data_IF_960163941736
#
_entry.id   IF_960163941736
#
_cell.length_a   1.000
_cell.length_b   1.000
_cell.length_c   1.000
_cell.angle_alpha   90.00
_cell.angle_beta   90.00
_cell.angle_gamma   90.00
#
_symmetry.space_group_name_H-M   'P 1'
#
loop_
_entity.id
_entity.type
_entity.pdbx_description
1 polymer ?
#
# COMPACT_ATOMS: atom_id res chain seq x y z
N UNK A 1 7.69 17.97 0.03
CA UNK A 1 8.03 19.18 -0.59
C UNK A 1 8.03 20.51 -0.56
N UNK A 2 7.27 21.41 0.55
CA UNK A 2 7.51 22.70 1.26
C UNK A 2 8.53 22.87 1.70
N UNK A 3 9.96 22.21 2.55
CA UNK A 3 10.79 21.78 3.20
C UNK A 3 11.92 21.37 2.39
N UNK A 4 12.20 20.39 1.80
CA UNK A 4 12.86 19.61 1.22
C UNK A 4 13.02 19.92 -0.25
N UNK A 5 11.89 20.57 -0.78
CA UNK A 5 11.87 20.94 -2.08
C UNK A 5 11.17 19.64 -2.74
N UNK A 6 10.94 19.80 -3.92
CA UNK A 6 10.28 18.32 -5.27
C UNK A 6 11.32 17.72 -5.71
N UNK A 7 12.05 16.94 -4.82
CA UNK A 7 13.33 16.44 -5.60
C UNK A 7 13.08 14.84 -5.30
N UNK A 8 13.86 13.84 -5.48
CA UNK A 8 13.36 12.56 -5.46
C UNK A 8 14.13 12.19 -4.07
N UNK A 9 15.38 12.60 -3.43
CA UNK A 9 15.52 12.73 -1.90
C UNK A 9 14.46 13.13 -1.17
N UNK A 10 13.56 14.38 -1.36
CA UNK A 10 12.79 14.73 -0.64
C UNK A 10 11.77 13.47 -0.61
N UNK A 11 11.70 12.87 -1.47
CA UNK A 11 10.44 11.63 -1.58
C UNK A 11 10.65 10.83 -0.33
N UNK A 12 12.00 10.28 -1.03
CA UNK A 12 12.94 9.32 0.62
C UNK A 12 12.66 9.60 1.70
N UNK A 13 12.88 10.89 2.15
CA UNK A 13 12.88 11.36 3.32
C UNK A 13 11.80 11.17 3.67
N UNK A 14 10.25 11.50 3.20
CA UNK A 14 8.51 10.91 3.85
C UNK A 14 8.62 9.52 3.78
N UNK A 15 9.05 8.47 2.81
CA UNK A 15 9.04 7.25 3.39
C UNK A 15 9.68 6.83 4.45
N UNK A 16 10.77 7.57 4.99
CA UNK A 16 11.37 7.25 6.35
C UNK A 16 11.02 7.49 7.01
N UNK A 17 9.60 8.40 7.01
CA UNK A 17 8.73 9.00 8.14
C UNK A 17 7.64 8.02 8.53
N UNK A 18 7.74 7.52 6.90
CA UNK A 18 6.01 6.40 6.82
C UNK A 18 6.79 5.15 7.79
N UNK A 19 7.75 4.53 7.95
CA UNK A 19 8.49 3.80 7.97
C UNK A 19 8.32 3.89 9.49
N UNK A 20 9.13 4.96 10.12
CA UNK A 20 8.82 5.23 11.52
C UNK A 20 7.24 5.08 12.05
N UNK A 21 6.47 5.34 11.52
CA UNK A 21 5.10 5.79 11.83
C UNK A 21 4.02 4.02 11.82
N UNK A 22 4.73 3.54 10.59
CA UNK A 22 4.27 1.95 10.77
C UNK A 22 5.18 1.15 11.76
N UNK A 23 6.27 1.41 12.40
CA UNK A 23 6.74 0.98 13.61
C UNK A 23 5.82 0.73 14.72
N UNK A 24 5.63 2.16 14.88
CA UNK A 24 5.33 2.51 15.72
C UNK A 24 3.30 2.27 16.00
N UNK A 25 2.92 2.11 15.41
CA UNK A 25 1.76 1.58 14.56
C UNK A 25 1.81 0.32 15.21
N UNK A 26 2.87 -0.65 14.70
CA UNK A 26 2.91 -1.94 14.70
C UNK A 26 3.57 -2.40 16.22
N UNK A 27 4.05 -1.99 16.72
CA UNK A 27 4.56 -1.59 18.42
C UNK A 27 2.99 -1.61 19.16
N UNK A 28 2.30 -0.55 18.81
CA UNK A 28 1.03 -0.13 19.80
C UNK A 28 0.04 -1.40 19.56
N UNK A 29 0.08 -1.70 18.40
CA UNK A 29 -1.37 -2.71 17.85
C UNK A 29 -0.63 -4.06 18.99
N UNK A 30 0.79 -4.31 18.45
CA UNK A 30 1.04 -5.75 19.17
C UNK A 30 0.79 -5.72 20.71
N UNK A 31 1.15 -4.74 21.16
CA UNK A 31 1.67 -4.47 22.64
C UNK A 31 -0.12 -4.15 23.19
N UNK A 32 -1.13 -4.15 22.53
CA UNK A 32 -2.89 -4.00 22.86
C UNK A 32 -3.10 -5.40 22.66
N UNK A 33 -2.53 -5.82 21.52
CA UNK A 33 -3.38 -7.50 21.31
C UNK A 33 -2.78 -8.47 22.35
N UNK A 34 -0.88 -8.24 22.81
CA UNK A 34 -0.67 -9.58 23.51
C UNK A 34 -0.03 -8.71 24.65
N UNK A 35 1.51 -8.29 24.51
CA UNK A 35 2.12 -7.67 25.48
C UNK A 35 3.51 -6.97 24.41
N UNK A 36 4.13 -5.52 24.93
CA UNK A 36 5.25 -5.26 24.75
C UNK A 36 6.65 -5.97 24.32
N UNK A 37 6.78 -6.91 24.84
CA UNK A 37 7.44 -8.02 23.58
C UNK A 37 7.23 -8.38 22.34
N UNK A 38 6.27 -8.39 22.19
CA UNK A 38 5.28 -8.63 20.76
C UNK A 38 5.57 -7.76 19.74
N UNK A 39 4.78 -6.39 20.35
CA UNK A 39 5.04 -4.97 19.71
C UNK A 39 6.24 -4.91 19.27
N UNK A 40 7.65 -4.78 20.17
CA UNK A 40 8.62 -4.33 19.46
C UNK A 40 9.30 -6.25 18.64
N UNK A 41 8.95 -6.75 18.52
CA UNK A 41 9.26 -7.54 17.78
C UNK A 41 8.05 -7.66 16.25
N UNK A 42 7.35 -7.40 16.53
CA UNK A 42 6.42 -6.54 15.30
C UNK A 42 6.78 -5.69 14.57
N UNK A 43 7.27 -4.54 15.17
CA UNK A 43 7.98 -3.52 14.25
C UNK A 43 9.60 -3.86 13.80
N UNK A 44 10.01 -4.47 14.39
CA UNK A 44 11.42 -5.06 14.21
C UNK A 44 11.72 -5.50 13.03
N UNK A 45 10.12 -6.96 12.89
CA UNK A 45 9.58 -7.75 11.90
C UNK A 45 9.64 -6.77 10.49
N UNK A 46 8.72 -5.94 10.38
CA UNK A 46 8.51 -4.90 9.70
C UNK A 46 9.88 -4.37 8.60
N UNK A 47 10.58 -4.13 9.60
CA UNK A 47 12.12 -3.84 8.58
C UNK A 47 12.69 -4.67 7.84
N UNK A 48 11.96 -5.78 8.09
CA UNK A 48 12.86 -7.20 7.37
C UNK A 48 12.13 -7.91 6.80
N UNK A 49 10.74 -7.86 6.71
CA UNK A 49 10.00 -7.75 5.50
C UNK A 49 10.14 -7.13 3.82
N UNK A 50 9.81 -7.94 3.20
CA UNK A 50 10.60 -7.70 1.64
C UNK A 50 9.99 -6.58 1.47
N UNK A 51 8.28 -6.98 0.81
CA UNK A 51 7.42 -6.46 0.27
C UNK A 51 7.40 -4.50 0.65
N UNK A 52 8.05 -4.70 2.01
CA UNK A 52 7.90 -3.40 2.96
C UNK A 52 9.03 -2.58 2.95
N UNK A 53 10.32 -3.47 3.01
CA UNK A 53 11.76 -3.17 2.19
C UNK A 53 11.63 -2.47 1.29
N UNK A 54 11.45 -2.56 0.32
CA UNK A 54 10.86 -2.60 -1.50
C UNK A 54 10.24 -1.48 -1.24
N UNK A 55 9.30 -1.02 -0.53
CA UNK A 55 8.00 0.02 -0.68
C UNK A 55 8.16 1.30 0.30
N UNK A 56 9.69 0.90 1.07
CA UNK A 56 9.95 2.44 1.61
C UNK A 56 10.78 3.00 0.87
N UNK A 57 11.72 2.22 0.02
CA UNK A 57 12.80 2.75 -1.17
C UNK A 57 11.65 3.66 -2.47
N UNK A 58 10.53 3.05 -2.38
CA UNK A 58 9.50 3.58 -3.71
C UNK A 58 8.39 3.92 -3.47
N UNK A 59 8.45 5.86 -3.79
CA UNK A 59 7.73 6.79 -3.18
C UNK A 59 6.02 6.41 -3.73
N UNK A 60 5.24 5.48 -3.51
CA UNK A 60 4.11 4.81 -3.45
C UNK A 60 3.19 4.75 -2.67
N UNK A 61 1.81 5.04 -2.87
CA UNK A 61 0.84 5.48 -2.14
C UNK A 61 0.31 4.16 -0.80
N UNK A 62 0.31 3.01 -1.25
CA UNK A 62 0.31 1.62 -0.63
C UNK A 62 0.84 1.71 0.49
N UNK A 63 2.76 2.64 1.20
CA UNK A 63 3.09 2.71 2.44
C UNK A 63 2.74 3.12 3.31
N UNK A 64 2.35 5.01 2.74
CA UNK A 64 1.63 4.89 3.81
C UNK A 64 0.04 4.57 4.03
N UNK A 65 -0.48 4.17 2.75
CA UNK A 65 -2.02 3.30 3.28
C UNK A 65 -1.97 2.14 4.24
N UNK A 66 -0.53 1.82 4.44
CA UNK A 66 -0.39 0.52 5.36
C UNK A 66 -0.10 0.95 6.55
N UNK A 67 0.25 1.99 6.78
CA UNK A 67 0.57 2.97 7.85
C UNK A 67 -0.70 3.13 8.85
N UNK A 68 -1.49 4.31 8.01
CA UNK A 68 -2.85 4.08 7.87
C UNK A 68 -3.53 3.25 8.81
N UNK A 69 -3.86 1.83 7.71
CA UNK A 69 -4.46 0.88 8.15
C UNK A 69 -3.89 0.32 9.56
N UNK A 70 -2.53 0.24 9.67
CA UNK A 70 -2.36 0.22 10.99
C UNK A 70 -2.88 0.55 12.43
N UNK A 71 -2.51 1.56 12.37
CA UNK A 71 -3.21 2.74 13.09
C UNK A 71 -4.69 2.69 13.25
N UNK A 72 -5.20 2.35 12.13
CA UNK A 72 -6.85 2.50 12.34
C UNK A 72 -7.14 0.57 12.73
N UNK A 73 -5.88 -0.57 12.89
CA UNK A 73 -6.47 -1.59 13.49
C UNK A 73 -5.89 -1.42 15.25
N UNK A 74 -5.19 -0.85 15.39
CA UNK A 74 -4.80 -0.34 16.63
C UNK A 74 -5.66 0.31 17.59
N UNK A 75 -5.84 1.30 17.03
CA UNK A 75 -7.38 2.06 17.57
C UNK A 75 -8.53 1.65 18.06
N UNK A 76 -8.92 0.94 16.79
CA UNK A 76 -10.28 -0.12 17.22
C UNK A 76 -10.10 -0.56 17.85
N UNK A 77 -8.81 -1.61 17.94
CA UNK A 77 -8.25 -2.71 19.40
C UNK A 77 -8.46 -1.96 20.58
N UNK A 78 -7.83 -0.52 20.81
CA UNK A 78 -7.49 -0.39 22.04
C UNK A 78 -9.04 0.54 22.56
N UNK A 79 -9.81 1.32 22.25
CA UNK A 79 -11.11 0.96 21.99
C UNK A 79 -12.20 -0.40 22.53
N UNK A 80 -11.83 -1.30 22.12
CA UNK A 80 -12.46 -2.52 22.09
C UNK A 80 -12.09 -2.91 23.14
N UNK A 81 -10.67 -2.90 24.03
CA UNK A 81 -10.13 -3.18 24.90
C UNK A 81 -10.70 -2.99 26.31
N UNK A 82 -10.82 -1.17 25.89
CA UNK A 82 -11.07 -0.60 26.73
C UNK A 82 -12.82 -0.46 27.62
N UNK A 83 -13.46 -1.10 26.50
CA UNK A 83 -14.96 -1.82 26.71
C UNK A 83 -14.90 -2.99 27.15
N UNK A 84 -13.96 -3.54 27.10
CA UNK A 84 -14.40 -5.40 27.57
C UNK A 84 -13.62 -5.71 28.71
N UNK A 85 -12.50 -4.71 29.49
CA UNK A 85 -12.29 -4.81 30.39
C UNK A 85 -12.79 -4.17 31.91
N UNK A 86 -12.93 -4.03 32.60
CA UNK A 86 -13.15 -3.64 33.58
C UNK A 86 -12.87 -2.16 34.17
N UNK A 87 -13.48 -1.43 32.73
CA UNK A 87 -14.05 0.63 32.90
C UNK A 87 -15.26 0.80 33.12
N UNK A 88 -16.39 0.08 32.63
CA UNK A 88 -17.63 0.75 32.33
C UNK A 88 -17.79 0.93 33.83
N UNK A 89 -17.31 0.79 34.50
CA UNK A 89 -18.07 1.36 36.41
C UNK A 89 -16.91 2.06 36.59
N UNK A 90 -15.60 2.77 36.44
CA UNK A 90 -14.44 3.93 36.18
C UNK A 90 -14.72 5.36 35.60
N UNK A 91 -15.38 5.89 35.86
CA UNK A 91 -15.92 7.21 35.19
C UNK A 91 -14.54 7.78 34.38
N UNK A 92 -13.45 7.45 34.19
CA UNK A 92 -12.24 8.04 33.85
C UNK A 92 -12.09 7.05 32.53
N UNK A 93 -12.46 5.60 32.52
CA UNK A 93 -11.81 4.95 31.45
C UNK A 93 -13.21 4.98 30.74
N UNK A 94 -14.18 5.87 30.59
CA UNK A 94 -15.36 6.05 29.66
C UNK A 94 -14.89 7.39 28.06
N UNK A 95 -14.23 7.99 29.23
CA UNK A 95 -13.76 9.58 28.13
C UNK A 95 -12.59 8.93 27.48
N UNK A 96 -11.23 8.12 28.01
CA UNK A 96 -10.53 7.74 27.28
C UNK A 96 -10.94 7.01 26.18
N UNK A 97 -11.81 5.95 26.22
CA UNK A 97 -12.66 5.21 25.17
C UNK A 97 -13.02 6.39 24.12
N UNK A 98 -13.73 7.30 24.33
CA UNK A 98 -14.16 8.35 23.43
C UNK A 98 -12.88 8.50 22.54
N UNK A 99 -11.68 8.86 23.35
CA UNK A 99 -10.19 9.58 22.68
C UNK A 99 -10.19 8.58 21.97
N UNK A 100 -10.32 7.08 22.01
CA UNK A 100 -9.75 6.24 21.53
C UNK A 100 -10.73 6.17 19.85
N UNK A 101 -12.33 6.24 20.05
CA UNK A 101 -13.52 6.23 19.08
C UNK A 101 -12.84 7.74 18.36
N UNK A 102 -12.27 8.61 18.53
CA UNK A 102 -12.01 9.70 17.75
C UNK A 102 -10.74 9.52 16.69
N UNK A 103 -9.42 8.97 17.71
CA UNK A 103 -8.49 9.02 17.03
C UNK A 103 -8.39 7.73 15.86
N UNK A 104 -9.31 6.66 15.95
CA UNK A 104 -9.88 5.59 14.92
C UNK A 104 -10.78 6.37 14.20
N UNK A 105 -11.75 7.34 14.22
CA UNK A 105 -12.22 8.33 13.20
C UNK A 105 -11.34 9.57 12.61
N UNK A 106 -10.44 10.17 13.27
CA UNK A 106 -9.08 10.41 12.20
C UNK A 106 -8.35 9.40 11.16
N UNK A 107 -7.79 8.45 11.89
CA UNK A 107 -7.05 7.33 11.14
C UNK A 107 -7.82 6.62 10.14
N UNK A 108 -9.59 6.62 10.39
CA UNK A 108 -10.11 6.03 9.14
C UNK A 108 -10.10 7.46 7.71
N UNK A 109 -10.21 8.20 8.07
CA UNK A 109 -10.58 9.82 7.49
C UNK A 109 -8.63 9.98 6.66
N UNK A 110 -7.80 9.32 7.17
CA UNK A 110 -6.50 9.23 6.60
C UNK A 110 -6.43 8.25 5.99
N UNK A 111 -6.89 7.17 5.72
CA UNK A 111 -7.36 5.58 5.54
C UNK A 111 -7.53 6.54 3.75
N UNK A 112 -8.72 6.51 3.87
CA UNK A 112 -9.61 7.36 2.83
C UNK A 112 -8.99 8.57 1.54
N UNK A 113 -8.10 9.12 2.59
CA UNK A 113 -7.99 10.54 2.05
C UNK A 113 -6.63 10.04 1.13
N UNK A 114 -5.92 8.67 1.51
CA UNK A 114 -4.75 8.53 0.79
C UNK A 114 -5.37 7.55 -0.26
N UNK A 115 -6.30 6.38 0.10
CA UNK A 115 -6.30 6.01 -1.13
C UNK A 115 -7.94 4.83 -1.07
N UNK A 116 -8.89 5.23 -1.69
CA UNK A 116 -9.98 5.01 -2.40
C UNK A 116 -10.13 2.85 -1.89
N UNK A 117 -8.99 2.61 -2.45
CA UNK A 117 -8.72 0.85 -1.66
C UNK A 117 -8.83 1.15 -0.49
N UNK A 118 -8.56 1.91 0.38
CA UNK A 118 -8.08 1.73 1.71
C UNK A 118 -9.95 1.58 2.42
N UNK A 119 -11.09 1.23 1.68
CA UNK A 119 -12.11 1.20 2.03
C UNK A 119 -12.32 -0.94 2.46
N UNK A 120 -11.37 -1.50 1.68
CA UNK A 120 -11.25 -2.85 1.99
C UNK A 120 -10.44 -3.23 3.31
N UNK A 121 -9.75 -2.23 3.53
CA UNK A 121 -9.10 -2.63 4.87
C UNK A 121 -9.86 -2.13 6.19
N UNK A 122 -11.05 -1.03 5.68
CA UNK A 122 -11.77 -0.63 6.97
C UNK A 122 -13.29 -1.57 7.31
N UNK A 123 -13.24 -2.25 5.49
CA UNK A 123 -14.33 -3.61 5.90
C UNK A 123 -14.16 -4.52 7.28
N UNK A 124 -13.09 -4.79 7.35
CA UNK A 124 -13.16 -5.84 8.19
C UNK A 124 -13.51 -5.53 9.81
N UNK A 125 -12.62 -4.56 10.32
CA UNK A 125 -13.21 -3.91 11.76
C UNK A 125 -14.59 -3.40 11.70
N UNK A 126 -15.48 -3.01 10.67
CA UNK A 126 -16.10 -2.19 10.89
C UNK A 126 -17.01 -3.64 11.05
N UNK A 127 -17.24 -4.13 9.75
CA UNK A 127 -18.00 -6.10 10.17
C UNK A 127 -18.09 -6.39 11.45
N UNK A 128 -16.72 -6.64 12.13
CA UNK A 128 -16.48 -6.91 13.36
C UNK A 128 -17.17 -6.29 14.65
N UNK A 129 -17.15 -4.72 14.57
CA UNK A 129 -17.98 -3.45 15.92
C UNK A 129 -19.50 -3.76 15.03
N UNK A 130 -19.91 -4.12 14.09
CA UNK A 130 -21.30 -3.99 13.72
C UNK A 130 -22.08 -5.39 14.28
N UNK A 131 -21.14 -6.59 13.94
CA UNK A 131 -21.58 -7.89 14.33
C UNK A 131 -21.51 -7.82 16.11
N UNK A 132 -20.27 -7.32 16.96
CA UNK A 132 -20.56 -7.15 18.23
C UNK A 132 -21.01 -6.52 19.15
N UNK A 133 -21.52 -5.24 18.47
CA UNK A 133 -22.22 -4.94 18.79
C UNK A 133 -23.92 -5.10 18.85
N UNK A 134 -24.50 -5.21 17.29
CA UNK A 134 -25.92 -6.32 17.21
C UNK A 134 -25.85 -7.24 18.31
N UNK A 135 -24.48 -8.07 17.99
CA UNK A 135 -24.65 -9.49 19.25
C UNK A 135 -25.05 -8.98 20.29
N UNK A 136 -24.40 -7.87 21.12
CA UNK A 136 -24.70 -7.26 22.25
C UNK A 136 -25.93 -6.87 22.36
N UNK A 137 -26.83 -6.25 21.90
CA UNK A 137 -27.73 -5.38 22.07
C UNK A 137 -29.16 -6.69 21.86
N UNK A 138 -29.35 -7.66 21.54
CA UNK A 138 -29.81 -8.78 21.10
C UNK A 138 -29.75 -9.70 22.66
N UNK A 139 -28.32 -9.69 23.52
CA UNK A 139 -28.98 -10.22 24.93
C UNK A 139 -28.72 -9.13 25.74
N UNK A 140 -29.91 -9.25 26.99
CA UNK A 140 -30.16 -8.21 27.80
C UNK A 140 -29.39 -7.67 28.54
N UNK A 141 -28.27 -8.34 28.97
CA UNK A 141 -27.39 -7.87 30.13
C UNK A 141 -26.26 -6.95 29.46
N UNK A 142 -26.27 -6.95 28.07
CA UNK A 142 -25.13 -5.93 27.42
C UNK A 142 -25.41 -4.76 27.16
N UNK A 143 -27.20 -4.76 26.82
CA UNK A 143 -27.47 -3.43 25.91
C UNK A 143 -27.07 -2.43 26.06
N UNK A 144 -26.75 -1.84 27.89
CA UNK A 144 -25.88 -0.32 27.82
C UNK A 144 -25.24 -0.15 27.24
N UNK A 145 -23.99 -1.36 27.35
CA UNK A 145 -22.48 -0.94 27.02
C UNK A 145 -22.62 -0.94 25.12
N UNK A 146 -23.89 -1.70 24.94
CA UNK A 146 -23.38 -1.64 23.16
C UNK A 146 -24.33 -0.79 22.47
N UNK A 147 -25.02 0.26 23.65
CA UNK A 147 -25.55 1.64 23.24
C UNK A 147 -24.34 2.37 23.32
N UNK A 148 -23.25 2.79 24.10
CA UNK A 148 -22.21 3.68 24.16
C UNK A 148 -21.48 3.12 22.86
N UNK A 149 -21.18 1.73 22.85
CA UNK A 149 -20.32 1.40 21.75
C UNK A 149 -20.96 1.89 20.54
N UNK A 150 -22.26 1.56 20.34
CA UNK A 150 -22.98 2.38 18.83
C UNK A 150 -22.79 4.02 19.32
N UNK A 151 -22.55 4.58 19.78
CA UNK A 151 -23.11 5.91 19.90
C UNK A 151 -21.38 6.42 19.23
N UNK A 152 -20.41 5.79 20.24
CA UNK A 152 -18.45 6.15 19.77
C UNK A 152 -18.30 6.03 18.63
N UNK A 153 -18.72 4.50 17.81
CA UNK A 153 -18.77 4.23 16.76
C UNK A 153 -19.47 5.42 15.46
N UNK A 154 -20.74 5.31 15.84
CA UNK A 154 -21.25 7.04 15.01
C UNK A 154 -20.38 8.24 15.24
N UNK A 155 -19.70 8.77 16.47
CA UNK A 155 -18.48 9.29 16.66
C UNK A 155 -17.51 9.54 15.90
N UNK A 156 -16.64 8.16 16.09
CA UNK A 156 -15.99 7.80 14.98
C UNK A 156 -16.22 8.21 13.40
N UNK A 157 -17.68 7.85 12.83
CA UNK A 157 -17.66 8.07 11.32
C UNK A 157 -18.29 9.62 11.55
N UNK A 158 -18.54 10.02 12.32
CA UNK A 158 -18.78 11.48 12.04
C UNK A 158 -17.22 11.64 11.88
N UNK A 159 -16.58 12.24 13.00
CA UNK A 159 -14.74 12.48 13.05
C UNK A 159 -14.56 12.26 11.67
N UNK A 160 -14.58 11.15 10.87
CA UNK A 160 -14.39 10.74 9.77
C UNK A 160 -14.81 11.25 8.80
N UNK A 161 -16.39 11.29 8.63
CA UNK A 161 -16.73 12.70 7.68
C UNK A 161 -16.35 13.83 7.85
N UNK A 162 -16.21 14.17 8.87
CA UNK A 162 -15.64 16.08 9.13
C UNK A 162 -14.24 15.60 8.36
N UNK A 163 -13.40 15.05 8.83
CA UNK A 163 -11.97 14.61 7.85
C UNK A 163 -12.02 14.71 6.54
N UNK A 164 -13.04 13.94 6.03
CA UNK A 164 -12.86 13.65 4.30
C UNK A 164 -14.15 14.51 3.83
N UNK A 165 -15.27 15.11 4.13
CA UNK A 165 -15.77 15.51 3.30
C UNK A 165 -16.70 16.63 2.61
N UNK A 166 -14.64 17.69 3.04
CA UNK A 166 -15.24 18.53 1.94
C UNK A 166 -14.03 18.28 1.14
N UNK A 167 -13.46 17.38 1.04
CA UNK A 167 -12.19 16.69 -0.44
C UNK A 167 -13.17 15.94 -0.69
N UNK A 168 -13.78 15.07 -0.63
CA UNK A 168 -15.27 13.68 -0.90
C UNK A 168 -15.87 14.78 -1.56
N UNK A 169 -16.60 15.96 -1.01
CA UNK A 169 -17.65 16.93 -1.76
C UNK A 169 -17.77 17.35 -3.43
N UNK A 170 -16.09 18.04 -3.09
CA UNK A 170 -15.36 17.82 -4.56
C UNK A 170 -14.76 17.32 -5.70
N UNK A 171 -14.99 16.14 -5.01
CA UNK A 171 -13.54 15.07 -6.03
C UNK A 171 -14.56 13.58 -5.94
N UNK A 172 -15.82 13.41 -5.84
CA UNK A 172 -16.69 12.24 -5.84
C UNK A 172 -16.82 11.34 -7.20
N UNK A 173 -16.68 12.20 -8.26
CA UNK A 173 -16.89 11.73 -9.23
C UNK A 173 -15.39 11.17 -10.14
N UNK A 174 -14.60 11.55 -9.73
CA UNK A 174 -12.96 11.12 -9.74
C UNK A 174 -12.76 10.07 -9.06
N UNK A 175 -13.37 10.04 -7.81
CA UNK A 175 -12.84 8.93 -6.90
C UNK A 175 -13.92 7.43 -7.87
N UNK A 176 -14.78 7.68 -8.30
CA UNK A 176 -15.42 6.36 -8.61
C UNK A 176 -14.71 6.61 -10.21
N UNK A 177 -14.84 7.27 -11.06
CA UNK A 177 -14.64 7.08 -12.20
C UNK A 177 -13.24 6.29 -12.39
N UNK A 178 -11.79 6.83 -11.44
CA UNK A 178 -10.72 6.35 -11.43
C UNK A 178 -10.71 5.18 -10.46
N UNK A 179 -11.90 4.78 -9.93
CA UNK A 179 -12.10 3.04 -9.37
C UNK A 179 -12.15 2.26 -10.43
N UNK A 180 -13.16 2.37 -10.89
CA UNK A 180 -13.84 1.85 -12.61
C UNK A 180 -12.90 1.38 -13.32
N UNK A 181 -12.13 2.66 -13.90
CA UNK A 181 -10.72 2.54 -14.76
C UNK A 181 -10.01 1.90 -14.22
N UNK A 182 -9.29 1.47 -12.66
CA UNK A 182 -8.10 1.04 -12.16
C UNK A 182 -8.80 -0.80 -11.89
N UNK A 183 -10.32 -0.78 -12.58
CA UNK A 183 -10.51 -2.30 -12.57
C UNK A 183 -10.40 -2.27 -14.12
N UNK A 184 -10.74 -1.64 -14.86
CA UNK A 184 -10.51 -1.63 -16.38
C UNK A 184 -8.76 -2.41 -16.97
N UNK A 185 -8.39 -1.91 -16.13
CA UNK A 185 -6.93 -1.25 -16.82
C UNK A 185 -6.50 -2.72 -15.75
N UNK A 186 -6.51 -3.59 -14.75
CA UNK A 186 -6.06 -4.52 -14.37
C UNK A 186 -6.31 -6.06 -15.52
N UNK A 187 -7.66 -5.81 -16.05
CA UNK A 187 -9.06 -6.83 -16.30
C UNK A 187 -8.15 -6.70 -17.82
N UNK A 188 -8.00 -5.64 -18.96
CA UNK A 188 -8.21 -5.61 -19.99
C UNK A 188 -6.55 -5.22 -20.40
N UNK A 189 -6.17 -4.31 -19.93
CA UNK A 189 -4.49 -4.05 -20.05
C UNK A 189 -3.55 -4.89 -19.47
N UNK A 190 -3.42 -5.69 -18.36
CA UNK A 190 -2.53 -6.43 -17.71
C UNK A 190 -2.70 -7.98 -17.83
N UNK A 191 -4.11 -8.38 -17.88
CA UNK A 191 -4.82 -9.69 -17.94
C UNK A 191 -4.56 -10.15 -16.65
N UNK A 192 -4.98 -9.65 -15.56
CA UNK A 192 -5.05 -10.06 -14.26
C UNK A 192 -6.28 -11.38 -13.94
N UNK A 193 -6.01 -12.27 -13.37
CA UNK A 193 -6.60 -13.40 -13.11
C UNK A 193 -7.65 -12.55 -12.26
N UNK A 194 -9.26 -13.54 -12.74
CA UNK A 194 -10.01 -12.75 -12.12
C UNK A 194 -10.46 -13.67 -11.03
N UNK A 195 -11.59 -12.84 -10.44
CA UNK A 195 -12.18 -13.42 -8.97
C UNK A 195 -13.09 -14.86 -9.08
N UNK A 196 -13.89 -15.27 -10.74
CA UNK A 196 -14.13 -16.24 -10.92
C UNK A 196 -13.43 -17.31 -11.37
N UNK A 197 -12.09 -17.08 -11.46
CA UNK A 197 -11.01 -18.41 -11.65
C UNK A 197 -10.10 -18.74 -10.52
N UNK A 198 -10.03 -19.73 -10.04
CA UNK A 198 -9.05 -20.30 -8.82
C UNK A 198 -7.67 -19.92 -9.03
N UNK A 199 -6.93 -19.29 -10.13
CA UNK A 199 -5.94 -18.60 -10.20
C UNK A 199 -6.46 -17.43 -9.93
N UNK A 200 -7.50 -16.16 -10.04
CA UNK A 200 -7.60 -15.23 -8.71
C UNK A 200 -7.53 -15.39 -7.50
N UNK A 201 -7.74 -16.74 -7.15
CA UNK A 201 -7.94 -16.96 -5.35
C UNK A 201 -6.11 -17.17 -5.40
N UNK A 202 -5.86 -18.16 -5.94
CA UNK A 202 -4.57 -18.69 -5.79
C UNK A 202 -3.34 -17.34 -6.15
N UNK A 203 -3.87 -16.69 -6.61
CA UNK A 203 -2.62 -15.52 -6.67
C UNK A 203 -2.15 -14.61 -5.51
N UNK A 204 -2.46 -14.33 -4.01
CA UNK A 204 -1.87 -13.83 -3.09
C UNK A 204 -1.31 -14.98 -2.30
N UNK A 205 -2.02 -16.39 -2.26
CA UNK A 205 -1.20 -17.61 -1.80
C UNK A 205 0.33 -17.74 -2.65
N UNK A 206 0.24 -17.58 -3.92
CA UNK A 206 1.26 -17.95 -4.50
C UNK A 206 2.62 -16.94 -4.68
N UNK A 207 2.06 -15.44 -4.37
CA UNK A 207 3.11 -14.39 -4.55
C UNK A 207 3.32 -14.09 -2.69
N UNK A 208 2.52 -14.88 -1.78
CA UNK A 208 3.06 -14.92 -0.36
C UNK A 208 4.51 -14.49 0.54
N UNK A 209 5.47 -15.56 -0.58
CA UNK A 209 6.59 -15.97 -0.21
C UNK A 209 7.56 -14.93 -0.72
N UNK A 210 7.06 -13.92 -1.67
CA UNK A 210 8.07 -13.38 -2.33
C UNK A 210 7.16 -11.83 -1.45
N UNK A 211 6.10 -11.16 -1.25
CA UNK A 211 5.83 -10.61 0.08
C UNK A 211 6.45 -10.72 1.31
N UNK A 212 6.51 -11.48 2.43
CA UNK A 212 6.96 -12.45 3.56
C UNK A 212 8.35 -12.38 3.49
N UNK A 213 9.20 -13.04 2.42
CA UNK A 213 10.28 -14.24 2.24
C UNK A 213 9.84 -15.34 2.76
N UNK A 214 10.10 -16.53 2.38
CA UNK A 214 10.31 -18.48 2.35
C UNK A 214 10.00 -18.40 4.36
N UNK A 215 10.97 -17.77 4.79
CA UNK A 215 11.52 -18.16 5.83
C UNK A 215 10.18 -17.68 7.04
N UNK A 216 10.05 -16.35 6.84
CA UNK A 216 8.93 -15.33 7.43
C UNK A 216 7.67 -16.43 7.74
N UNK A 217 7.57 -17.15 6.01
CA UNK A 217 6.34 -18.10 5.85
C UNK A 217 6.14 -19.05 7.06
N UNK A 218 7.37 -19.99 6.21
CA UNK A 218 7.82 -20.90 7.17
C UNK A 218 7.61 -21.04 9.32
N UNK A 219 7.89 -19.32 9.57
CA UNK A 219 7.80 -19.36 10.99
C UNK A 219 6.94 -18.77 11.54
N UNK A 220 5.81 -18.25 10.52
CA UNK A 220 4.48 -18.01 10.69
C UNK A 220 3.69 -19.37 10.33
N UNK A 221 4.01 -20.52 9.76
CA UNK A 221 3.23 -21.91 9.69
C UNK A 221 3.56 -22.83 10.96
N UNK A 222 4.85 -22.05 11.45
CA UNK A 222 5.03 -23.05 12.91
C UNK A 222 4.88 -22.35 13.89
N UNK A 223 4.30 -21.36 13.58
CA UNK A 223 4.05 -20.93 15.15
C UNK A 223 2.52 -21.12 15.20
N UNK A 224 1.94 -21.28 13.75
CA UNK A 224 0.32 -21.78 13.66
C UNK A 224 0.12 -23.32 14.23
N UNK A 225 1.05 -24.18 13.88
CA UNK A 225 1.06 -25.44 14.87
C UNK A 225 1.01 -25.22 15.99
N UNK A 226 2.14 -24.73 16.30
CA UNK A 226 2.69 -24.51 18.02
C UNK A 226 1.46 -23.64 18.39
N UNK A 227 0.90 -23.05 18.07
CA UNK A 227 -0.39 -22.14 18.40
C UNK A 227 -1.73 -23.33 18.75
N UNK A 228 -2.05 -24.15 17.46
CA UNK A 228 -3.00 -24.98 17.27
C UNK A 228 -3.01 -26.28 18.76
N UNK A 229 -1.71 -26.26 19.46
CA UNK A 229 -1.02 -27.49 20.29
C UNK A 229 -1.51 -26.95 21.44
N UNK A 230 -1.47 -26.13 21.93
CA UNK A 230 -1.12 -25.13 23.19
C UNK A 230 -2.89 -24.31 23.53
N UNK A 231 -4.08 -25.49 24.66
CA UNK A 231 -5.07 -25.66 24.79
C UNK A 231 -5.24 -24.40 25.97
N UNK A 232 -4.39 -24.23 26.58
CA UNK A 232 -4.00 -23.43 27.89
C UNK A 232 -3.87 -22.15 27.87
N UNK A 233 -4.63 -20.89 27.02
CA UNK A 233 -4.45 -19.45 27.09
C UNK A 233 -5.53 -18.70 27.48
N UNK A 234 -5.01 -17.68 27.66
CA UNK A 234 -6.27 -16.31 28.70
C UNK A 234 -6.96 -16.34 28.11
N UNK A 235 -8.44 -15.98 27.90
CA UNK A 235 -9.26 -15.84 27.15
C UNK A 235 -9.04 -14.54 26.46
N UNK A 236 -8.16 -13.11 26.69
CA UNK A 236 -7.90 -12.37 26.25
C UNK A 236 -7.20 -12.27 25.15
N UNK A 237 -5.97 -13.31 25.28
CA UNK A 237 -5.21 -13.77 24.13
C UNK A 237 -5.80 -14.62 23.08
N UNK A 238 -6.90 -15.02 23.30
CA UNK A 238 -7.89 -16.15 22.65
C UNK A 238 -9.00 -15.29 21.56
N UNK A 239 -9.32 -14.04 22.23
CA UNK A 239 -10.08 -12.67 21.36
C UNK A 239 -8.75 -11.97 20.37
N UNK A 240 -7.90 -11.69 20.76
CA UNK A 240 -6.84 -11.37 19.77
C UNK A 240 -5.97 -12.02 18.74
N UNK A 241 -6.00 -13.15 18.78
CA UNK A 241 -6.11 -14.46 17.75
C UNK A 241 -7.18 -14.67 16.85
N UNK A 242 -8.41 -14.41 17.17
CA UNK A 242 -9.65 -14.80 16.67
C UNK A 242 -9.79 -13.14 15.97
N UNK A 243 -9.56 -12.25 16.54
CA UNK A 243 -9.21 -10.88 15.69
C UNK A 243 -8.23 -10.98 14.94
N UNK A 244 -7.22 -10.90 14.51
CA UNK A 244 -5.93 -11.04 13.78
C UNK A 244 -6.27 -12.20 12.74
N UNK A 245 -6.86 -13.56 13.16
CA UNK A 245 -7.07 -14.47 11.90
C UNK A 245 -8.42 -14.45 11.03
N UNK A 246 -9.67 -13.26 11.86
CA UNK A 246 -10.49 -12.74 10.74
C UNK A 246 -9.92 -11.98 10.29
N UNK A 247 -9.44 -10.50 10.68
CA UNK A 247 -8.35 -9.86 10.01
C UNK A 247 -7.72 -10.09 8.48
N UNK A 248 -6.53 -11.40 8.46
CA UNK A 248 -6.10 -11.85 7.75
C UNK A 248 -7.17 -12.56 5.96
N UNK A 249 -7.68 -13.52 7.06
CA UNK A 249 -8.93 -13.86 6.10
C UNK A 249 -9.92 -13.17 5.76
N UNK A 250 -10.30 -12.02 6.13
CA UNK A 250 -11.41 -11.02 5.45
C UNK A 250 -10.78 -10.32 4.67
N UNK A 251 -9.55 -9.48 4.27
CA UNK A 251 -8.82 -8.97 4.08
C UNK A 251 -8.64 -9.89 2.64
N UNK A 252 -7.84 -11.16 2.99
CA UNK A 252 -7.64 -12.08 1.74
C UNK A 252 -8.79 -11.96 0.82
N UNK A 253 -9.96 -12.31 1.53
CA UNK A 253 -11.16 -12.43 0.67
C UNK A 253 -11.85 -11.19 0.17
N UNK A 254 -12.17 -10.60 0.79
CA UNK A 254 -12.05 -8.83 -0.13
C UNK A 254 -10.72 -8.57 -1.33
N UNK A 255 -9.54 -9.06 -1.10
CA UNK A 255 -8.66 -8.46 -1.98
C UNK A 255 -8.73 -9.34 -3.07
N UNK A 256 -8.92 -10.88 -2.89
CA UNK A 256 -9.30 -11.61 -3.86
C UNK A 256 -10.65 -11.83 -4.90
N UNK A 257 -11.22 -10.87 -4.46
CA UNK A 257 -12.70 -10.27 -5.57
C UNK A 257 -12.52 -9.07 -6.00
N UNK A 258 -10.98 -8.40 -5.76
CA UNK A 258 -10.31 -7.11 -6.25
C UNK A 258 -9.81 -8.26 -8.40
N UNK A 259 -10.35 -7.49 -9.34
CA UNK A 259 -9.89 -7.53 -10.62
C UNK A 259 -8.54 -7.40 -10.57
N UNK A 260 -7.60 -6.47 -10.07
CA UNK A 260 -6.35 -6.14 -10.00
C UNK A 260 -5.78 -6.09 -9.22
N UNK A 261 -4.55 -7.38 -9.82
CA UNK A 261 -4.02 -8.11 -8.98
C UNK A 261 -2.69 -8.00 -8.88
N UNK A 262 -2.22 -7.34 -7.68
CA UNK A 262 -0.73 -6.85 -7.77
C UNK A 262 -0.11 -7.06 -5.78
N UNK A 263 0.90 -7.73 -5.84
CA UNK A 263 1.03 -7.59 -4.37
C UNK A 263 0.91 -6.56 -4.01
N UNK A 264 1.31 -4.92 -3.51
CA UNK A 264 1.20 -4.25 -3.61
C UNK A 264 -0.03 -3.93 -2.96
N UNK A 265 -0.58 -4.12 -3.52
CA UNK A 265 -2.86 -3.68 -3.49
C UNK A 265 -3.29 -4.28 -2.14
N UNK A 266 -2.51 -5.58 -1.81
CA UNK A 266 -2.67 -6.24 -0.50
C UNK A 266 -1.69 -5.97 0.53
N UNK A 267 -0.56 -5.03 0.60
CA UNK A 267 0.26 -4.58 1.21
C UNK A 267 -0.34 -5.05 2.97
N UNK A 268 -1.39 -4.20 3.20
CA UNK A 268 -1.94 -4.01 4.79
C UNK A 268 -2.19 -5.56 5.17
N UNK A 269 -2.43 -6.44 4.41
CA UNK A 269 -2.56 -7.80 4.82
C UNK A 269 -1.52 -8.32 5.18
N UNK A 270 -0.55 -7.70 5.52
CA UNK A 270 0.95 -8.05 6.09
C UNK A 270 0.57 -7.77 7.89
N UNK A 271 -0.04 -6.45 7.39
CA UNK A 271 0.02 -6.46 9.31
C UNK A 271 -0.13 -7.22 10.42
N UNK A 272 -1.94 -7.97 10.18
CA UNK A 272 -1.87 -9.52 10.70
C UNK A 272 -0.84 -10.33 11.20
N UNK A 273 -0.14 -10.71 10.22
CA UNK A 273 1.23 -11.85 9.63
C UNK A 273 2.06 -11.43 11.01
N UNK A 274 2.37 -10.21 10.66
CA UNK A 274 3.54 -9.87 11.40
C UNK A 274 3.38 -10.00 13.11
N UNK A 275 2.24 -9.15 13.58
CA UNK A 275 1.79 -9.42 15.13
C UNK A 275 1.67 -10.94 15.22
N UNK A 276 1.41 -11.67 14.52
CA UNK A 276 1.10 -13.27 14.90
C UNK A 276 2.46 -14.21 15.25
N UNK A 277 3.13 -13.91 14.28
CA UNK A 277 4.95 -14.63 13.64
C UNK A 277 5.18 -13.82 15.20
N UNK A 278 5.46 -12.25 15.17
CA UNK A 278 5.85 -11.79 16.56
C UNK A 278 5.42 -12.55 17.73
N UNK A 279 4.23 -12.59 17.69
CA UNK A 279 3.78 -13.38 18.90
C UNK A 279 4.40 -14.35 19.19
N UNK A 280 4.21 -15.53 18.19
CA UNK A 280 4.81 -16.84 18.00
C UNK A 280 6.51 -17.00 18.63
N UNK A 281 6.67 -16.03 17.84
CA UNK A 281 8.39 -16.15 18.33
C UNK A 281 8.87 -15.89 19.69
N UNK A 282 7.69 -14.72 20.69
CA UNK A 282 7.92 -14.12 21.80
C UNK A 282 7.13 -15.50 22.69
N UNK A 283 6.44 -16.67 22.14
CA UNK A 283 5.94 -17.98 23.09
C UNK A 283 7.17 -18.82 23.22
N UNK A 284 8.48 -18.61 22.42
CA UNK A 284 9.32 -19.80 22.48
C UNK A 284 10.49 -19.18 23.72
N UNK A 285 10.47 -19.95 25.41
CA UNK A 285 11.11 -18.98 26.70
C UNK A 285 12.41 -19.49 26.31
N UNK A 286 13.52 -18.91 26.72
CA UNK A 286 14.70 -19.01 27.03
C UNK A 286 15.63 -18.48 26.58
N UNK A 287 16.93 -19.02 26.26
CA UNK A 287 18.06 -18.40 25.75
C UNK A 287 17.67 -18.74 24.34
N UNK A 288 17.54 -20.14 24.09
CA UNK A 288 17.06 -20.61 23.20
C UNK A 288 15.91 -19.85 21.90
N UNK A 289 15.10 -19.29 23.01
CA UNK A 289 14.06 -18.47 22.34
C UNK A 289 14.43 -17.59 21.96
N UNK A 290 15.38 -16.80 22.54
CA UNK A 290 16.14 -15.59 22.18
C UNK A 290 17.20 -15.22 21.12
N UNK A 291 18.02 -16.44 21.20
CA UNK A 291 18.69 -16.76 19.52
C UNK A 291 18.22 -17.38 18.56
N UNK A 292 16.88 -17.88 18.60
CA UNK A 292 15.71 -18.25 17.51
C UNK A 292 15.47 -17.08 17.04
N UNK A 293 14.93 -15.57 17.92
CA UNK A 293 14.17 -14.55 17.16
C UNK A 293 15.23 -13.36 16.69
N UNK A 294 16.70 -13.78 17.51
CA UNK A 294 17.70 -13.12 16.95
C UNK A 294 17.85 -13.45 15.50
N UNK A 295 18.10 -15.03 15.24
CA UNK A 295 18.63 -15.62 14.22
C UNK A 295 17.66 -15.67 13.18
N UNK A 296 15.90 -15.68 13.20
CA UNK A 296 15.04 -14.95 12.37
C UNK A 296 15.35 -13.92 11.87
N UNK A 297 15.39 -12.82 12.91
CA UNK A 297 15.56 -11.49 12.16
C UNK A 297 16.53 -11.34 11.31
N UNK A 298 17.95 -11.94 11.91
CA UNK A 298 19.38 -11.87 10.89
C UNK A 298 19.18 -12.44 10.18
N UNK A 299 18.70 -13.60 9.48
CA UNK A 299 18.46 -14.23 8.49
C UNK A 299 17.27 -13.76 7.50
N UNK A 300 16.64 -12.59 8.00
CA UNK A 300 15.51 -11.84 7.47
C UNK A 300 16.13 -11.23 6.53
N UNK A 301 16.81 -10.40 7.35
CA UNK A 301 17.94 -9.39 7.32
C UNK A 301 18.65 -9.90 6.51
N UNK A 302 19.54 -10.63 5.97
CA UNK A 302 20.49 -10.92 4.96
C UNK A 302 19.75 -11.03 3.79
N UNK A 303 18.26 -11.98 3.91
CA UNK A 303 17.56 -12.06 2.61
C UNK A 303 17.01 -10.71 2.22
N UNK A 304 17.02 -9.53 2.90
CA UNK A 304 16.26 -8.36 2.22
C UNK A 304 17.66 -7.93 1.67
N UNK A 305 18.80 -7.92 2.52
CA UNK A 305 20.10 -7.58 1.87
C UNK A 305 20.36 -7.90 -0.03
N UNK A 306 19.86 -9.13 0.36
CA UNK A 306 20.50 -9.62 -0.94
C UNK A 306 19.87 -9.34 -1.41
N UNK A 307 18.42 -9.15 -1.67
CA UNK A 307 17.22 -9.09 -2.26
C UNK A 307 17.30 -7.65 -2.31
N UNK A 308 18.08 -6.59 -1.97
CA UNK A 308 17.91 -5.34 -2.70
C UNK A 308 19.13 -4.81 -2.82
N UNK A 309 20.29 -5.47 -2.74
CA UNK A 309 21.72 -5.25 -3.17
C UNK A 309 22.69 -6.24 -3.70
N UNK A 310 23.56 -6.46 -4.61
CA UNK A 310 24.43 -7.24 -5.39
C UNK A 310 25.57 -7.53 -4.55
N UNK A 311 25.51 -7.62 -3.39
CA UNK A 311 26.37 -8.22 -2.56
C UNK A 311 26.89 -9.02 -2.48
N UNK A 312 26.18 -9.89 -3.24
CA UNK A 312 26.57 -11.66 -2.91
C UNK A 312 25.99 -12.60 -1.78
N UNK A 313 25.00 -11.66 -1.62
CA UNK A 313 24.28 -12.68 -0.21
C UNK A 313 23.06 -13.57 -0.56
N UNK A 314 22.55 -14.21 -0.21
CA UNK A 314 21.35 -15.29 -0.74
C UNK A 314 20.08 -14.21 -0.76
N UNK A 315 19.44 -14.42 -2.12
CA UNK A 315 18.48 -14.28 -2.63
C UNK A 315 16.99 -14.85 -2.86
N UNK A 316 16.49 -14.31 -3.06
CA UNK A 316 15.23 -15.71 -3.39
C UNK A 316 13.88 -14.48 -4.11
N UNK A 317 13.09 -15.26 -5.34
CA UNK A 317 11.88 -14.56 -6.23
C UNK A 317 13.08 -13.45 -6.91
N UNK A 318 12.72 -12.57 -7.68
CA UNK A 318 12.98 -11.52 -8.37
C UNK A 318 14.33 -10.52 -7.51
N UNK A 319 15.57 -10.07 -8.13
CA UNK A 319 16.48 -9.49 -7.57
C UNK A 319 16.03 -8.06 -7.43
N UNK A 320 15.94 -6.81 -6.56
CA UNK A 320 15.96 -5.13 -7.67
C UNK A 320 16.93 -4.23 -6.74
N UNK A 321 17.55 -4.60 -7.73
CA UNK A 321 19.08 -4.20 -7.50
C UNK A 321 19.10 -2.45 -7.47
N UNK A 322 19.55 -1.74 -7.25
CA UNK A 322 19.52 -0.31 -7.62
C UNK A 322 20.26 -0.31 -9.41
N UNK A 323 19.64 0.60 -10.22
CA UNK A 323 20.27 0.89 -11.23
C UNK A 323 21.47 1.56 -11.38
N UNK A 324 22.91 1.42 -11.88
CA UNK A 324 24.21 2.62 -11.51
C UNK A 324 24.32 2.99 -12.93
N UNK A 325 23.36 2.50 -13.99
CA UNK A 325 23.55 3.08 -15.32
C UNK A 325 23.42 4.95 -15.20
N UNK A 326 23.01 5.80 -15.97
CA UNK A 326 23.16 6.98 -16.33
C UNK A 326 21.61 7.19 -16.34
N UNK A 327 21.07 8.80 -15.23
CA UNK A 327 20.04 9.04 -14.73
C UNK A 327 19.28 8.88 -16.46
N UNK A 328 18.18 8.70 -15.62
CA UNK A 328 17.07 8.87 -17.46
C UNK A 328 16.48 10.47 -17.39
N UNK A 329 16.56 10.69 -18.82
CA UNK A 329 16.59 12.11 -19.07
C UNK A 329 15.56 12.75 -18.47
N UNK A 330 14.83 12.61 -17.33
CA UNK A 330 13.45 13.48 -17.22
C UNK A 330 13.72 15.03 -17.07
N UNK A 331 14.80 15.70 -16.40
CA UNK A 331 14.81 16.89 -16.24
C UNK A 331 15.66 17.60 -18.09
N UNK A 332 16.20 16.74 -18.57
CA UNK A 332 16.80 17.41 -19.56
C UNK A 332 15.56 17.23 -21.06
N UNK A 333 14.47 16.44 -20.76
CA UNK A 333 13.37 16.65 -21.55
C UNK A 333 12.53 17.69 -20.86
N UNK A 334 12.03 17.78 -19.88
CA UNK A 334 10.96 19.10 -18.97
C UNK A 334 12.23 20.48 -19.99
N UNK A 335 13.83 20.49 -19.37
CA UNK A 335 14.37 21.94 -19.67
C UNK A 335 13.74 22.01 -21.17
N UNK A 336 14.34 21.09 -21.80
CA UNK A 336 14.20 21.29 -23.53
C UNK A 336 12.86 22.29 -24.08
N UNK A 337 11.58 21.20 -23.38
CA UNK A 337 10.60 21.81 -23.63
C UNK A 337 9.92 23.37 -23.13
N UNK A 338 10.64 23.34 -21.84
CA UNK A 338 10.13 24.30 -21.37
C UNK A 338 11.29 25.89 -21.87
N UNK A 339 12.58 25.75 -22.08
CA UNK A 339 12.90 26.42 -22.87
C UNK A 339 13.04 26.93 -24.24
N UNK A 340 11.95 25.94 -25.08
CA UNK A 340 11.41 25.73 -26.49
C UNK A 340 10.18 27.13 -26.32
N UNK A 341 9.07 26.94 -25.07
CA UNK A 341 7.88 27.16 -25.11
C UNK A 341 8.08 27.72 -22.94
N UNK A 342 8.90 29.30 -22.96
CA UNK A 342 9.25 29.41 -21.59
C UNK A 342 8.02 30.30 -21.11
N UNK A 343 7.07 30.39 -21.74
CA UNK A 343 5.74 31.14 -21.34
C UNK A 343 4.88 30.62 -21.48
N UNK A 344 4.44 28.75 -21.84
CA UNK A 344 3.70 27.88 -22.07
C UNK A 344 3.66 26.87 -21.25
N UNK A 345 2.36 26.55 -20.61
CA UNK A 345 2.17 25.28 -19.87
C UNK A 345 1.60 24.45 -21.23
N UNK A 346 2.58 23.31 -21.35
CA UNK A 346 2.86 22.16 -21.77
C UNK A 346 2.24 20.82 -21.52
N UNK A 347 1.71 20.31 -22.79
CA UNK A 347 1.43 18.33 -22.18
C UNK A 347 2.28 17.76 -23.30
N UNK A 348 3.03 16.78 -22.62
CA UNK A 348 4.08 15.82 -23.03
C UNK A 348 3.54 15.01 -23.43
N UNK A 349 2.99 14.19 -24.84
CA UNK A 349 2.11 13.16 -25.25
C UNK A 349 3.02 11.32 -24.90
N UNK A 350 3.40 11.13 -23.93
CA UNK A 350 4.45 9.82 -23.64
C UNK A 350 3.60 8.17 -24.51
N UNK A 351 4.62 8.04 -25.30
CA UNK A 351 4.04 6.59 -25.87
C UNK A 351 4.82 5.53 -24.53
N UNK A 352 6.09 6.12 -23.88
CA UNK A 352 7.12 5.53 -23.54
C UNK A 352 6.15 4.98 -21.75
N UNK A 353 6.37 3.49 -21.35
CA UNK A 353 5.56 3.24 -19.94
C UNK A 353 6.60 1.66 -19.41
N UNK A 354 7.80 2.08 -18.91
CA UNK A 354 8.87 1.47 -18.65
C UNK A 354 8.46 2.25 -16.61
N UNK A 355 9.37 0.99 -15.80
CA UNK A 355 9.38 1.60 -14.36
C UNK A 355 9.88 2.72 -14.34
N UNK A 356 10.82 3.05 -15.03
CA UNK A 356 11.63 4.01 -14.54
C UNK A 356 11.62 5.21 -15.50
N UNK A 357 10.78 5.45 -16.92
CA UNK A 357 10.33 6.35 -17.75
C UNK A 357 8.88 5.80 -18.01
N UNK A 358 8.31 6.94 -17.69
CA UNK A 358 6.83 6.77 -17.43
C UNK A 358 6.41 7.92 -17.50
N UNK A 359 4.37 7.83 -17.95
CA UNK A 359 3.91 9.90 -17.74
C UNK A 359 3.72 10.26 -16.25
N UNK A 360 4.01 9.24 -15.35
CA UNK A 360 3.90 9.66 -13.45
C UNK A 360 5.16 10.42 -13.33
N UNK A 361 6.38 9.93 -13.63
CA UNK A 361 7.74 10.35 -13.48
C UNK A 361 8.32 11.83 -14.67
N UNK A 362 7.56 11.97 -15.00
CA UNK A 362 7.84 12.88 -16.15
C UNK A 362 6.84 14.17 -15.82
N UNK A 363 5.78 13.88 -15.07
CA UNK A 363 4.69 14.59 -14.50
C UNK A 363 5.40 15.47 -13.58
N UNK A 364 5.99 14.59 -12.65
CA UNK A 364 6.80 15.16 -11.62
C UNK A 364 7.76 15.49 -11.87
N UNK A 365 8.82 15.45 -12.67
CA UNK A 365 9.93 16.79 -13.44
C UNK A 365 9.72 17.83 -13.80
N UNK A 366 8.27 17.95 -14.50
CA UNK A 366 7.40 18.83 -14.48
C UNK A 366 6.75 20.32 -13.35
N UNK A 367 6.23 19.15 -12.62
CA UNK A 367 5.89 19.82 -11.73
C UNK A 367 6.79 20.28 -10.62
N UNK A 368 8.12 20.26 -10.60
CA UNK A 368 9.30 20.64 -10.43
C UNK A 368 9.53 21.84 -10.71
N UNK A 369 9.56 21.88 -12.35
CA UNK A 369 9.35 22.91 -13.03
C UNK A 369 8.52 24.12 -12.63
N UNK A 370 7.59 24.41 -12.05
CA UNK A 370 6.60 24.96 -11.63
C UNK A 370 5.32 24.71 -12.13
N UNK A 371 5.05 23.40 -12.79
CA UNK A 371 3.90 22.81 -13.35
C UNK A 371 4.23 23.54 -14.74
N UNK A 372 5.19 23.62 -15.02
CA UNK A 372 4.94 24.19 -17.00
C UNK A 372 4.91 23.10 -17.77
N UNK A 373 5.28 21.57 -17.43
CA UNK A 373 5.12 20.59 -18.51
C UNK A 373 4.14 19.69 -17.27
N UNK A 374 2.86 18.86 -18.28
CA UNK A 374 2.42 17.94 -17.49
C UNK A 374 2.26 16.71 -18.63
N UNK A 375 2.63 15.18 -17.85
CA UNK A 375 2.64 13.96 -19.23
C UNK A 375 1.86 13.28 -18.87
N UNK A 376 1.45 12.80 -20.16
CA UNK A 376 -0.01 12.11 -20.29
C UNK A 376 0.71 10.83 -21.27
N UNK A 377 0.18 9.39 -20.56
CA UNK A 377 -0.11 8.94 -21.70
C UNK A 377 -0.97 8.53 -22.50
N UNK A 378 -0.55 8.04 -23.68
CA UNK A 378 -1.29 7.85 -25.46
C UNK A 378 -1.22 6.68 -25.75
N UNK A 379 -1.80 6.63 -26.77
CA UNK A 379 -1.88 5.58 -27.90
C UNK A 379 -2.57 4.43 -26.79
N UNK A 380 -3.50 4.00 -26.38
CA UNK A 380 -4.09 3.04 -25.44
C UNK A 380 -4.94 2.29 -26.75
N UNK A 381 -5.15 2.97 -27.84
CA UNK A 381 -5.90 2.03 -28.77
C UNK A 381 -5.71 2.70 -30.23
N UNK A 382 -5.80 1.57 -31.32
CA UNK A 382 -5.08 2.03 -32.81
C UNK A 382 -5.76 3.31 -32.61
N UNK A 383 -7.37 3.02 -32.76
CA UNK A 383 -8.45 3.95 -33.46
C UNK A 383 -8.50 5.23 -33.01
N UNK A 384 -7.33 6.01 -31.41
CA UNK A 384 -7.27 6.97 -31.09
C UNK A 384 -5.58 7.59 -30.99
N UNK A 385 -5.12 6.53 -32.15
CA UNK A 385 -3.51 7.37 -32.15
C UNK A 385 -3.61 8.32 -33.23
N UNK A 386 -4.50 8.51 -34.35
CA UNK A 386 -4.88 9.86 -35.22
C UNK A 386 -5.16 11.17 -34.23
N UNK A 387 -6.26 10.94 -33.69
CA UNK A 387 -6.58 11.92 -32.69
C UNK A 387 -5.82 12.93 -31.72
N UNK A 388 -4.64 11.50 -31.50
CA UNK A 388 -3.52 12.23 -30.00
C UNK A 388 -2.73 12.64 -30.81
N UNK A 389 -2.09 12.36 -32.12
CA UNK A 389 -0.66 12.65 -32.73
C UNK A 389 -1.29 13.54 -33.18
N UNK A 390 -2.49 14.67 -33.65
CA UNK A 390 -2.65 15.46 -33.76
C UNK A 390 -3.39 16.57 -32.64
N UNK A 391 -3.44 16.35 -31.11
CA UNK A 391 -3.53 16.87 -30.25
C UNK A 391 -2.57 17.50 -29.43
N UNK A 392 -1.41 17.03 -29.30
CA UNK A 392 -0.35 17.62 -29.07
C UNK A 392 0.86 18.24 -29.74
N UNK A 393 1.89 19.01 -29.36
CA UNK A 393 3.47 19.46 -30.05
C UNK A 393 4.17 18.59 -29.61
N UNK A 394 3.93 17.86 -28.54
CA UNK A 394 5.34 16.94 -28.12
C UNK A 394 5.27 15.52 -27.57
N UNK A 395 6.40 15.13 -27.98
CA UNK A 395 5.85 13.61 -27.71
C UNK A 395 7.27 12.73 -27.21
N UNK A 396 7.07 11.86 -26.05
CA UNK A 396 8.59 11.00 -26.54
C UNK A 396 8.08 9.40 -26.68
N UNK A 397 9.01 8.89 -27.46
CA UNK A 397 8.88 7.90 -27.85
C UNK A 397 10.53 6.77 -27.38
N UNK A 398 10.19 5.74 -27.30
CA UNK A 398 11.55 4.76 -27.72
C UNK A 398 11.66 4.25 -28.60
N UNK A 399 12.86 3.46 -29.12
CA UNK A 399 12.96 2.68 -29.66
C UNK A 399 13.04 0.90 -29.78
N UNK A 400 11.85 0.31 -31.03
CA UNK A 400 11.59 -0.76 -30.22
C UNK A 400 9.93 -0.81 -29.14
N UNK A 401 10.06 -1.89 -28.15
CA UNK A 401 8.72 -1.81 -27.42
C UNK A 401 8.81 -0.60 -27.02
N UNK A 402 7.36 -0.39 -26.54
CA UNK A 402 7.07 1.27 -25.71
C UNK A 402 7.27 0.89 -24.23
N UNK A 403 6.75 -0.24 -23.81
CA UNK A 403 6.69 -0.45 -22.37
C UNK A 403 5.67 -1.84 -21.80
N UNK A 404 5.70 -2.00 -20.52
CA UNK A 404 4.99 -3.40 -20.10
C UNK A 404 3.75 -3.71 -20.41
N UNK A 405 3.23 -3.17 -21.41
CA UNK A 405 1.49 -3.67 -22.00
C UNK A 405 1.56 -3.85 -23.25
N UNK A 406 1.77 -5.66 -23.83
CA UNK A 406 1.71 -5.73 -24.65
C UNK A 406 0.14 -5.17 -25.74
N UNK A 407 -0.55 -5.48 -24.74
CA UNK A 407 -2.20 -5.10 -25.08
C UNK A 407 -2.44 -3.74 -25.90
N UNK A 408 -1.52 -2.52 -25.63
CA UNK A 408 -1.82 -1.69 -25.99
C UNK A 408 -0.21 -0.89 -26.55
N UNK A 409 0.56 -1.92 -27.02
CA UNK A 409 1.33 -1.92 -28.33
C UNK A 409 0.46 -1.69 -29.60
N UNK A 410 -0.10 -2.13 -29.92
CA UNK A 410 -0.65 -1.72 -31.43
C UNK A 410 -0.88 -0.21 -31.53
N UNK A 411 -1.65 0.05 -30.26
CA UNK A 411 -2.07 1.72 -30.37
C UNK A 411 -0.76 2.64 -30.64
N UNK A 412 0.04 2.01 -29.16
CA UNK A 412 1.90 2.84 -29.21
C UNK A 412 1.71 2.99 -30.62
N UNK A 413 2.30 1.45 -31.41
CA UNK A 413 2.86 1.32 -32.74
C UNK A 413 2.28 2.42 -33.77
N UNK A 414 0.87 2.68 -33.49
CA UNK A 414 0.01 3.20 -34.57
C UNK A 414 0.19 5.02 -34.28
N UNK A 415 0.49 5.32 -33.26
CA UNK A 415 1.02 6.38 -32.86
C UNK A 415 2.16 6.77 -33.21
N UNK A 416 3.30 5.99 -32.42
CA UNK A 416 4.39 6.28 -33.35
C UNK A 416 4.15 6.53 -34.67
N UNK A 417 4.45 5.28 -35.36
CA UNK A 417 4.46 5.76 -37.00
C UNK A 417 3.35 6.89 -37.54
N UNK A 418 2.28 7.08 -37.01
CA UNK A 418 2.00 8.85 -37.18
C UNK A 418 2.60 10.05 -36.73
N UNK A 419 3.64 9.60 -35.66
CA UNK A 419 4.55 10.72 -35.31
C UNK A 419 5.78 11.04 -36.36
N UNK A 420 6.10 9.61 -36.64
CA UNK A 420 7.31 9.40 -37.37
C UNK A 420 7.07 10.12 -39.08
N UNK A 421 6.01 10.11 -39.69
CA UNK A 421 5.70 9.94 -40.46
C UNK A 421 5.14 11.40 -40.47
N UNK A 422 4.77 12.12 -39.49
CA UNK A 422 3.91 13.83 -39.66
C UNK A 422 4.85 14.79 -40.31
N UNK A 423 4.80 15.78 -41.18
CA UNK A 423 5.35 16.84 -41.48
C UNK A 423 5.80 17.89 -40.53
N UNK A 424 4.40 18.07 -39.90
CA UNK A 424 4.20 18.99 -38.72
C UNK A 424 4.62 19.24 -37.32
N UNK A 425 5.47 17.60 -37.21
CA UNK A 425 6.16 17.31 -36.35
C UNK A 425 7.58 16.80 -36.02
N UNK A 426 8.49 18.29 -36.16
CA UNK A 426 10.26 18.32 -36.49
C UNK A 426 10.68 17.30 -35.24
N UNK A 427 11.17 16.32 -35.57
CA UNK A 427 11.99 15.53 -35.49
C UNK A 427 13.21 16.37 -34.55
N UNK A 428 13.24 16.74 -33.03
CA UNK A 428 14.38 16.95 -31.78
C UNK A 428 14.91 16.07 -32.26
N UNK A 429 16.26 16.41 -31.97
CA UNK A 429 17.74 15.84 -31.61
C UNK A 429 17.53 14.74 -30.55
N UNK A 430 17.72 13.24 -30.93
CA UNK A 430 18.25 12.40 -29.89
C UNK A 430 18.94 12.56 -29.53
N UNK A 431 18.17 12.13 -27.72
CA UNK A 431 18.85 12.72 -26.69
C UNK A 431 19.56 11.34 -26.55
N UNK A 432 21.37 11.53 -26.69
CA UNK A 432 22.13 10.83 -27.10
C UNK A 432 21.88 9.31 -25.74
N UNK A 433 22.56 8.15 -27.15
CA UNK A 433 22.26 6.97 -26.49
C UNK A 433 22.77 6.57 -25.12
N UNK A 434 22.38 6.92 -23.95
CA UNK A 434 22.77 6.11 -22.64
C UNK A 434 21.89 5.18 -22.67
N UNK A 435 21.79 4.21 -22.87
CA UNK A 435 21.14 3.30 -23.48
C UNK A 435 19.55 3.41 -23.13
N UNK A 436 18.51 3.64 -23.80
CA UNK A 436 16.89 3.56 -23.78
C UNK A 436 16.68 2.15 -23.89
#
# INVERSE_FOLDING_TARGET
MAIAGPTYDGAAWVNGLWMVLLMAGLYGWGHCCFDARTGWWAAALSLVVPLLAQHRLDFLLDYPLTVAVVYSYWFCQAWCDRLRGYGADRPGEAWLAWGWAVAMGLSWAVVLLTRTSGLLFLAPPLLWLVGGIGWGLLRHGRRRTSWLRLLQGLTALLVTWLGIGGWFSQNWLTIISTTLESTQHGVTLRGDPQANTLAGWLYYPQVLPEMLSPLLVLLGLAVWSALHFNPSRPQRQNESWRWLWFLAIAIYVLGSLGANKQPRLLMPWLLPWLVMIARGLVLVPGSGGTALRWGAFGAAALLVTGHLFPVGLPTYGSTRYPDRTAPYPHNELIDAIATTDPHLRRTLGVLVNTAQLNPMNLDFAGAARNFQVYARQLGFRPDDAIPDGRSLSWYVTKTGDQGEYATIEAGQQSLRQFIDTSPDLPHCPSLAPSRW
#
